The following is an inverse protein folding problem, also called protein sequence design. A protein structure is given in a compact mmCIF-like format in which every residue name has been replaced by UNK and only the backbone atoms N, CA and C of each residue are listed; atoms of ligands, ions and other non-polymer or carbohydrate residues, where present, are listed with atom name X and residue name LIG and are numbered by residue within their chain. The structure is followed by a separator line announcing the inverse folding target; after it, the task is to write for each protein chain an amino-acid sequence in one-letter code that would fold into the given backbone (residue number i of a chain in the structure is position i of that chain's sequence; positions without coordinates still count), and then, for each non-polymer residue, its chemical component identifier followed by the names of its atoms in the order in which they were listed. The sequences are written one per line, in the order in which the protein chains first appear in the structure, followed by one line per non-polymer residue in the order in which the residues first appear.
data_IF_969068932068
#
_entry.id   IF_969068932068
#
_cell.length_a   1.000
_cell.length_b   1.000
_cell.length_c   1.000
_cell.angle_alpha   90.00
_cell.angle_beta   90.00
_cell.angle_gamma   90.00
#
_symmetry.space_group_name_H-M   'P 1'
#
loop_
_entity.id
_entity.type
_entity.pdbx_description
1 polymer ?
#
# COMPACT_ATOMS: atom_id res chain seq x y z
N UNK A 1 -6.52 -4.07 1.49
CA UNK A 1 -5.13 -3.58 2.16
C UNK A 1 -5.17 -2.18 2.49
N UNK A 2 -6.17 -2.13 3.66
CA UNK A 2 -6.38 -0.68 4.05
C UNK A 2 -5.54 0.13 5.05
N UNK A 3 -4.59 -0.61 5.89
CA UNK A 3 -3.62 0.27 6.60
C UNK A 3 -3.45 1.26 6.63
N UNK A 4 -3.31 2.02 5.63
CA UNK A 4 -2.33 3.31 5.25
C UNK A 4 -2.73 3.90 4.56
N UNK A 5 -4.19 3.73 4.68
CA UNK A 5 -5.61 4.79 4.49
C UNK A 5 -6.53 5.28 5.70
N UNK A 6 -7.08 6.09 5.56
CA UNK A 6 -7.99 6.71 6.70
C UNK A 6 -8.80 6.10 7.01
N UNK A 7 -9.32 4.74 6.64
CA UNK A 7 -10.37 4.20 6.61
C UNK A 7 -9.78 3.01 7.79
N UNK A 8 -8.64 2.64 6.79
CA UNK A 8 -8.03 1.44 7.92
C UNK A 8 -7.00 1.39 8.33
N UNK A 9 -6.79 2.68 8.59
CA UNK A 9 -5.49 3.22 10.03
C UNK A 9 -6.44 3.49 11.71
N UNK A 10 -5.56 3.12 12.09
CA UNK A 10 -6.08 2.64 13.61
C UNK A 10 -4.64 2.81 14.48
N UNK A 11 -4.98 3.78 15.46
CA UNK A 11 -3.87 4.36 16.84
C UNK A 11 -3.53 3.05 17.34
N UNK A 12 -4.62 2.52 17.19
CA UNK A 12 -3.98 1.09 18.21
C UNK A 12 -3.32 -0.13 17.87
N UNK A 13 -2.75 0.14 15.96
CA UNK A 13 -1.76 -0.55 15.52
C UNK A 13 -0.54 -0.42 16.26
N UNK A 14 0.62 -1.18 17.04
CA UNK A 14 1.76 -0.92 17.13
C UNK A 14 3.11 -0.61 15.50
N UNK A 15 3.84 0.54 15.32
CA UNK A 15 4.60 0.28 14.50
C UNK A 15 5.01 -1.01 13.79
N UNK A 16 5.61 -2.25 15.09
CA UNK A 16 6.19 -3.25 14.71
C UNK A 16 4.97 -4.13 13.53
N UNK A 17 4.11 -4.40 13.77
CA UNK A 17 2.55 -4.99 13.42
C UNK A 17 2.80 -4.17 12.12
N UNK A 18 2.62 -3.09 11.89
CA UNK A 18 2.66 -2.47 10.48
C UNK A 18 3.56 -2.74 9.46
N UNK A 19 5.09 -2.56 10.15
CA UNK A 19 5.81 -3.43 9.54
C UNK A 19 6.04 -4.48 9.05
N UNK A 20 5.67 -5.73 9.69
CA UNK A 20 5.30 -6.57 9.48
C UNK A 20 4.16 -7.43 8.63
N UNK A 21 3.02 -6.53 8.31
CA UNK A 21 2.19 -6.64 7.84
C UNK A 21 2.74 -5.58 5.87
N UNK A 22 3.38 -4.69 5.82
CA UNK A 22 4.07 -4.58 4.81
C UNK A 22 4.62 -5.33 4.18
N UNK A 23 5.84 -6.11 5.10
CA UNK A 23 6.42 -7.12 4.52
C UNK A 23 6.11 -8.69 3.93
N UNK A 24 4.57 -8.71 4.71
CA UNK A 24 3.92 -9.46 4.35
C UNK A 24 2.94 -9.70 2.99
N UNK A 25 2.44 -8.02 2.70
CA UNK A 25 1.89 -8.38 1.58
C UNK A 25 2.51 -7.55 0.77
N UNK A 26 3.81 -7.56 0.42
CA UNK A 26 5.14 -7.62 -0.73
C UNK A 26 5.56 -9.02 -0.87
N UNK A 27 5.32 -9.87 -0.24
CA UNK A 27 5.69 -11.38 -0.50
C UNK A 27 4.22 -11.64 -0.82
N UNK A 28 2.72 -11.88 -0.69
CA UNK A 28 1.58 -11.93 -1.08
C UNK A 28 1.32 -11.56 -2.51
N UNK A 29 2.08 -9.88 -2.53
CA UNK A 29 1.77 -9.38 -4.00
C UNK A 29 2.72 -9.62 -4.82
N UNK A 30 3.51 -10.81 -4.92
CA UNK A 30 5.00 -11.18 -5.52
C UNK A 30 5.94 -10.40 -6.38
N UNK A 31 5.99 -9.68 -5.34
CA UNK A 31 6.93 -7.93 -5.35
C UNK A 31 8.56 -8.38 -5.62
N UNK A 32 9.17 -7.95 -6.66
CA UNK A 32 10.32 -8.35 -7.00
C UNK A 32 11.21 -7.25 -7.24
N UNK A 33 12.75 -7.18 -7.11
CA UNK A 33 13.92 -6.01 -7.10
C UNK A 33 14.34 -6.07 -8.77
N UNK A 34 13.41 -4.15 -9.03
CA UNK A 34 13.99 -3.99 -10.46
C UNK A 34 15.37 -3.46 -10.83
N UNK A 35 16.23 -4.15 -11.11
CA UNK A 35 17.41 -3.95 -11.17
C UNK A 35 17.88 -2.96 -12.15
N UNK A 36 17.30 -2.85 -13.33
CA UNK A 36 17.31 -2.02 -14.51
C UNK A 36 16.50 -0.10 -14.35
N UNK A 37 15.81 -0.46 -12.98
CA UNK A 37 15.11 1.04 -12.74
C UNK A 37 15.97 2.04 -12.39
N UNK A 38 15.26 3.43 -12.62
CA UNK A 38 16.34 4.90 -12.43
C UNK A 38 16.12 4.60 -10.81
N UNK A 39 17.39 5.07 -10.17
CA UNK A 39 17.63 5.47 -8.99
C UNK A 39 16.60 6.64 -8.55
N UNK A 40 16.52 7.40 -9.21
CA UNK A 40 16.20 8.70 -9.09
C UNK A 40 14.18 8.68 -9.31
N UNK A 41 13.70 7.14 -9.68
CA UNK A 41 12.11 6.86 -9.73
C UNK A 41 11.35 7.33 -8.76
N UNK A 42 11.98 6.84 -7.68
CA UNK A 42 11.25 6.97 -6.43
C UNK A 42 11.77 8.31 -5.59
N UNK A 43 11.18 8.61 -4.98
CA UNK A 43 11.13 10.39 -4.18
C UNK A 43 9.57 10.81 -3.33
N UNK A 44 9.73 11.51 -2.50
CA UNK A 44 8.79 11.90 -1.97
C UNK A 44 7.84 12.41 -2.56
N UNK A 45 8.11 13.92 -3.36
CA UNK A 45 6.92 14.27 -4.05
C UNK A 45 6.28 12.82 -4.76
N UNK A 46 6.71 11.94 -5.75
CA UNK A 46 5.92 11.35 -6.29
C UNK A 46 5.27 10.26 -5.77
N UNK A 47 5.60 10.09 -5.05
CA UNK A 47 5.17 9.24 -3.62
C UNK A 47 4.14 9.52 -3.18
N UNK A 48 3.97 10.91 -2.86
CA UNK A 48 2.57 12.13 -2.59
C UNK A 48 1.73 12.07 -3.17
N UNK A 49 2.03 12.25 -4.47
CA UNK A 49 1.21 12.71 -5.53
C UNK A 49 0.59 11.20 -5.69
N UNK A 50 0.96 9.96 -6.04
CA UNK A 50 0.51 8.84 -6.45
C UNK A 50 -0.59 8.50 -5.23
N UNK A 51 -0.44 8.85 -3.87
CA UNK A 51 -1.10 8.50 -2.67
C UNK A 51 -2.45 9.28 -3.02
N UNK A 52 -2.14 10.78 -2.92
CA UNK A 52 -3.60 11.96 -2.66
C UNK A 52 -4.49 11.03 -4.06
N UNK A 53 -3.71 10.92 -5.39
CA UNK A 53 -4.42 10.32 -6.22
C UNK A 53 -5.49 9.34 -5.82
N UNK A 54 -4.26 8.05 -5.21
CA UNK A 54 -5.36 6.80 -4.91
C UNK A 54 -6.16 6.97 -4.21
N UNK A 55 -6.06 7.57 -2.77
CA UNK A 55 -7.15 8.16 -1.93
C UNK A 55 -8.29 8.61 -2.65
N UNK A 56 -8.20 10.01 -3.41
CA UNK A 56 -9.13 10.62 -3.95
C UNK A 56 -10.18 9.44 -5.05
N UNK A 57 -9.73 8.44 -5.96
CA UNK A 57 -10.34 7.53 -6.40
C UNK A 57 -11.16 6.79 -5.57
N UNK A 58 -10.10 5.81 -4.44
CA UNK A 58 -11.03 4.95 -3.54
C UNK A 58 -11.96 5.48 -3.17
N UNK A 59 -11.65 7.02 -2.61
CA UNK A 59 -13.27 7.86 -1.64
C UNK A 59 -14.10 7.59 -2.66
N UNK A 60 -14.46 7.47 -3.85
CA UNK A 60 -15.16 7.69 -4.85
C UNK A 60 -15.56 6.36 -5.20
N UNK A 61 -15.05 5.52 -5.09
CA UNK A 61 -15.41 4.21 -5.89
C UNK A 61 -15.20 3.06 -5.02
N UNK A 62 -14.63 2.77 -3.65
CA UNK A 62 -14.47 2.00 -2.71
C UNK A 62 -12.84 0.98 -3.25
N UNK A 63 -13.04 -0.20 -2.13
CA UNK A 63 -11.78 -1.11 -2.58
C UNK A 63 -12.75 -2.35 -3.14
N UNK A 64 -11.64 -2.42 -4.02
CA UNK A 64 -11.79 -3.81 -5.00
C UNK A 64 -11.31 -5.38 -3.72
N UNK A 65 -12.34 -5.60 -3.08
CA UNK A 65 -12.10 -6.62 -2.41
C UNK A 65 -11.99 -8.10 -3.19
N UNK A 66 -10.94 -8.44 -3.24
CA UNK A 66 -10.73 -9.77 -4.05
C UNK A 66 -11.57 -10.96 -3.09
N UNK A 67 -11.81 -11.89 -3.92
CA UNK A 67 -12.72 -13.33 -3.46
C UNK A 67 -11.49 -13.66 -2.47
N UNK A 68 -12.30 -14.23 -1.13
CA UNK A 68 -12.31 -15.46 -0.18
C UNK A 68 -11.45 -16.34 -0.17
N UNK A 69 -11.21 -16.45 -1.54
CA UNK A 69 -10.14 -18.51 -1.74
C UNK A 69 -8.21 -17.79 -1.92
N UNK A 70 -8.12 -16.08 -1.93
CA UNK A 70 -6.72 -15.48 -1.85
C UNK A 70 -6.44 -15.93 -0.36
N UNK A 71 -7.02 -16.46 0.72
CA UNK A 71 -7.41 -16.12 2.61
C UNK A 71 -6.02 -16.76 2.67
#
# INVERSE_FOLDING_TARGET
MELLTKQGWSSAYSIESVIMQISATLVKGKARVQFGANKSQYSLTRAQQSYKSLVQIHEKNGWYTPPKEDG
#
